data_IF_474685421761
#
_entry.id   IF_474685421761
#
_cell.length_a   1.000
_cell.length_b   1.000
_cell.length_c   1.000
_cell.angle_alpha   90.00
_cell.angle_beta   90.00
_cell.angle_gamma   90.00
#
_symmetry.space_group_name_H-M   'P 1'
#
loop_
_entity.id
_entity.type
_entity.pdbx_description
1 polymer ?
#
# COMPACT_ATOMS: atom_id res chain seq x y z
N UNK A 1 67.30 15.29 -67.63
CA UNK A 1 67.00 14.44 -66.51
C UNK A 1 66.76 15.12 -64.92
N UNK A 2 67.31 16.36 -64.61
CA UNK A 2 66.88 16.78 -63.49
C UNK A 2 65.45 17.30 -63.62
N UNK A 3 64.27 17.10 -64.48
CA UNK A 3 63.40 17.53 -63.83
C UNK A 3 62.06 16.53 -63.88
N UNK A 4 62.22 15.48 -63.96
CA UNK A 4 61.59 14.41 -63.94
C UNK A 4 62.22 13.57 -62.63
N UNK A 5 63.29 13.98 -61.89
CA UNK A 5 63.33 13.59 -61.12
C UNK A 5 62.68 14.10 -59.37
N UNK A 6 62.61 15.44 -59.89
CA UNK A 6 61.52 16.41 -59.16
C UNK A 6 60.21 16.30 -58.93
N UNK A 7 59.73 16.15 -60.28
CA UNK A 7 58.30 15.41 -61.00
C UNK A 7 58.05 14.13 -59.87
N UNK A 8 58.53 13.54 -59.67
CA UNK A 8 58.41 12.10 -59.30
C UNK A 8 58.92 12.36 -57.61
N UNK A 9 59.57 13.29 -57.32
CA UNK A 9 59.66 13.70 -55.21
C UNK A 9 58.35 14.29 -55.00
N UNK A 10 57.63 15.01 -55.82
CA UNK A 10 56.98 16.01 -55.79
C UNK A 10 55.42 14.72 -55.79
N UNK A 11 55.49 14.44 -56.55
CA UNK A 11 54.36 13.22 -56.65
C UNK A 11 54.49 11.94 -55.27
N UNK A 12 55.39 11.72 -54.94
CA UNK A 12 55.41 10.83 -53.85
C UNK A 12 55.56 11.22 -52.39
N UNK A 13 55.97 13.06 -52.62
CA UNK A 13 55.31 13.60 -51.20
C UNK A 13 53.71 13.91 -51.37
N UNK A 14 53.27 14.08 -52.20
CA UNK A 14 51.63 14.33 -52.15
C UNK A 14 50.98 12.80 -51.93
N UNK A 15 51.35 11.56 -52.47
CA UNK A 15 50.89 10.73 -52.48
C UNK A 15 51.39 10.31 -50.23
N UNK A 16 52.21 10.24 -50.03
CA UNK A 16 52.71 10.02 -48.63
C UNK A 16 51.82 11.01 -47.57
N UNK A 17 50.66 12.36 -47.98
CA UNK A 17 50.34 13.40 -47.21
C UNK A 17 48.76 12.62 -47.21
N UNK A 18 48.60 12.44 -48.27
CA UNK A 18 47.13 12.06 -48.85
C UNK A 18 47.18 10.77 -47.95
N UNK A 19 48.29 10.20 -47.47
CA UNK A 19 47.87 8.73 -47.05
C UNK A 19 48.03 8.99 -45.48
N UNK A 20 48.92 10.07 -45.43
CA UNK A 20 48.82 10.63 -43.55
C UNK A 20 47.60 11.66 -43.27
N UNK A 21 47.08 11.64 -44.11
CA UNK A 21 45.42 12.61 -43.63
C UNK A 21 44.24 11.65 -43.59
N UNK A 22 44.58 10.25 -44.54
CA UNK A 22 43.40 9.59 -45.20
C UNK A 22 43.82 8.29 -43.39
N UNK A 23 45.37 8.29 -43.30
CA UNK A 23 45.18 7.73 -42.02
C UNK A 23 45.11 8.41 -40.39
N UNK A 24 44.95 9.89 -40.32
CA UNK A 24 44.36 10.53 -39.37
C UNK A 24 43.21 10.12 -39.58
N UNK A 25 42.32 10.48 -40.37
CA UNK A 25 40.64 10.60 -40.61
C UNK A 25 40.21 9.50 -39.91
N UNK A 26 40.93 7.95 -40.91
CA UNK A 26 40.39 6.89 -39.44
C UNK A 26 41.03 6.59 -38.60
N UNK A 27 42.23 7.09 -37.83
CA UNK A 27 42.56 6.80 -36.85
C UNK A 27 41.33 8.04 -35.66
N UNK A 28 41.16 8.95 -36.46
CA UNK A 28 40.81 10.09 -35.28
C UNK A 28 38.83 9.49 -35.36
N UNK A 29 38.46 8.88 -36.20
CA UNK A 29 37.25 8.39 -36.43
C UNK A 29 37.01 7.03 -35.39
N UNK A 30 37.66 6.21 -35.15
CA UNK A 30 38.34 4.78 -33.59
C UNK A 30 38.69 5.73 -32.35
N UNK A 31 39.42 6.56 -32.29
CA UNK A 31 40.22 6.66 -31.38
C UNK A 31 39.29 8.05 -30.98
N UNK A 32 39.01 8.12 -30.37
CA UNK A 32 38.38 9.61 -29.25
C UNK A 32 39.92 10.54 -28.23
N UNK A 33 40.05 11.63 -29.42
CA UNK A 33 41.23 12.39 -28.12
C UNK A 33 40.88 13.37 -27.84
N UNK A 34 41.06 12.76 -26.46
CA UNK A 34 40.10 14.24 -25.45
C UNK A 34 40.42 13.72 -23.93
N UNK A 35 40.26 14.85 -23.43
CA UNK A 35 39.98 14.19 -21.91
C UNK A 35 38.56 13.67 -21.81
N UNK A 36 37.99 12.52 -22.38
CA UNK A 36 36.30 12.19 -22.58
C UNK A 36 36.78 10.54 -22.07
N UNK A 37 35.65 10.21 -21.24
CA UNK A 37 35.83 8.39 -20.97
C UNK A 37 34.57 8.29 -21.78
N UNK A 38 34.81 7.31 -22.85
CA UNK A 38 33.78 6.78 -23.83
C UNK A 38 32.87 6.06 -23.21
N UNK A 39 31.89 5.27 -23.70
CA UNK A 39 31.35 3.75 -23.71
C UNK A 39 30.29 3.88 -24.56
N UNK A 40 29.95 2.90 -25.14
CA UNK A 40 28.82 2.13 -26.14
C UNK A 40 27.53 1.20 -25.26
N UNK A 41 28.38 1.20 -24.01
CA UNK A 41 27.66 0.32 -23.36
C UNK A 41 26.83 0.63 -22.39
N UNK A 42 25.45 1.87 -22.58
CA UNK A 42 24.67 2.39 -22.00
C UNK A 42 23.62 2.02 -22.62
N UNK A 43 22.58 2.12 -21.97
CA UNK A 43 21.00 1.81 -22.05
C UNK A 43 20.24 2.83 -21.96
N UNK A 44 18.97 3.70 -22.09
CA UNK A 44 17.65 4.16 -21.67
C UNK A 44 16.92 3.53 -20.80
N UNK A 45 16.38 4.03 -19.78
CA UNK A 45 15.83 3.45 -18.65
C UNK A 45 14.51 4.30 -18.60
N UNK A 46 13.59 3.72 -18.08
CA UNK A 46 12.22 4.51 -17.54
C UNK A 46 11.65 3.72 -16.68
N UNK A 47 11.03 4.06 -16.00
CA UNK A 47 9.76 3.46 -14.60
C UNK A 47 9.15 2.78 -15.45
N UNK A 48 9.19 1.38 -15.09
CA UNK A 48 7.95 0.12 -15.34
C UNK A 48 7.36 -0.03 -14.59
N UNK A 49 5.89 0.19 -14.36
CA UNK A 49 5.24 -0.20 -13.09
C UNK A 49 4.34 -1.86 -13.55
N UNK A 50 4.21 -2.60 -12.85
CA UNK A 50 3.76 -3.97 -13.22
C UNK A 50 2.24 -3.51 -12.66
N UNK A 51 1.17 -3.98 -13.51
CA UNK A 51 -0.14 -3.82 -13.00
C UNK A 51 -0.57 -5.11 -12.80
N UNK A 52 -0.66 -5.40 -11.46
CA UNK A 52 -0.64 -7.17 -10.87
C UNK A 52 -2.33 -7.36 -10.45
N UNK A 53 -3.13 -8.54 -10.80
CA UNK A 53 -4.22 -8.60 -10.20
C UNK A 53 -4.22 -8.75 -8.62
N UNK A 54 -4.91 -8.77 -7.83
CA UNK A 54 -4.96 -9.33 -6.10
C UNK A 54 -5.89 -10.67 -6.53
N UNK A 55 -7.06 -10.91 -7.29
CA UNK A 55 -7.96 -11.67 -7.01
C UNK A 55 -7.76 -12.55 -8.05
N UNK A 56 -8.18 -13.91 -8.12
CA UNK A 56 -8.30 -14.84 -8.61
C UNK A 56 -9.78 -14.70 -10.01
N UNK A 57 -9.66 -15.20 -10.74
CA UNK A 57 -11.28 -15.06 -11.35
C UNK A 57 -10.73 -15.03 -13.32
N UNK A 58 -11.66 -15.23 -14.30
CA UNK A 58 -11.67 -15.31 -15.55
C UNK A 58 -11.63 -13.61 -15.83
N UNK A 59 -10.71 -13.41 -17.09
CA UNK A 59 -10.80 -11.98 -17.87
C UNK A 59 -12.39 -12.00 -18.65
N UNK A 60 -13.24 -10.78 -18.13
CA UNK A 60 -14.69 -10.88 -18.71
C UNK A 60 -14.13 -9.57 -19.75
N UNK A 61 -13.42 -8.56 -20.06
CA UNK A 61 -13.77 -7.48 -20.70
C UNK A 61 -12.28 -7.08 -20.68
N UNK A 62 -10.95 -6.53 -21.63
CA UNK A 62 -9.88 -5.93 -21.78
C UNK A 62 -10.48 -4.08 -22.31
N UNK A 63 -10.04 -3.09 -21.69
CA UNK A 63 -10.19 -1.71 -21.99
C UNK A 63 -9.53 -1.22 -22.56
N UNK A 64 -7.93 -1.68 -22.86
CA UNK A 64 -6.80 -1.01 -23.42
C UNK A 64 -5.95 -1.90 -24.91
N UNK A 65 -5.77 -1.21 -25.27
CA UNK A 65 -4.73 -1.39 -26.39
C UNK A 65 -3.09 -1.78 -26.48
N UNK A 66 -2.62 -2.44 -27.05
CA UNK A 66 -1.41 -2.29 -26.71
C UNK A 66 -0.70 -1.01 -27.52
N UNK A 67 0.52 -0.45 -26.36
CA UNK A 67 0.98 0.64 -26.32
C UNK A 67 0.07 1.96 -26.61
N UNK A 68 -0.92 1.95 -25.65
CA UNK A 68 -2.30 2.91 -25.35
C UNK A 68 -1.42 3.85 -24.35
N UNK A 69 -1.80 5.21 -24.40
CA UNK A 69 -1.81 5.90 -23.33
C UNK A 69 -3.10 6.15 -22.56
N UNK A 70 -2.48 5.66 -20.75
CA UNK A 70 -3.44 6.08 -19.74
C UNK A 70 -3.21 6.23 -19.14
N UNK A 71 -3.93 7.12 -18.32
CA UNK A 71 -4.02 7.75 -17.08
C UNK A 71 -4.51 7.16 -16.12
N UNK A 72 -3.70 7.59 -14.46
CA UNK A 72 -3.98 6.96 -13.94
C UNK A 72 -5.25 6.47 -13.08
N UNK A 73 -6.19 5.59 -12.92
CA UNK A 73 -7.02 5.62 -12.40
C UNK A 73 -8.45 5.03 -13.53
N UNK A 74 -7.38 4.90 -14.60
CA UNK A 74 -8.14 4.38 -16.35
C UNK A 74 -8.15 2.72 -15.96
N UNK A 75 -9.97 2.07 -16.21
CA UNK A 75 -9.95 1.11 -16.22
C UNK A 75 -9.29 0.21 -17.67
N UNK A 76 -8.26 -0.92 -16.89
CA UNK A 76 -7.49 -1.49 -17.92
C UNK A 76 -8.85 -2.77 -18.15
N UNK A 77 -9.07 -3.38 -17.35
CA UNK A 77 -9.52 -4.57 -17.77
C UNK A 77 -10.62 -4.92 -16.11
N UNK A 78 -11.31 -6.49 -16.70
CA UNK A 78 -12.33 -6.39 -15.63
C UNK A 78 -12.37 -7.93 -15.60
N UNK A 79 -12.63 -8.58 -14.27
CA UNK A 79 -12.26 -9.58 -13.77
C UNK A 79 -13.79 -10.07 -13.58
N UNK A 80 -14.10 -11.13 -13.71
CA UNK A 80 -15.67 -12.12 -13.73
C UNK A 80 -15.96 -11.58 -12.29
N UNK A 81 -16.63 -10.88 -11.83
CA UNK A 81 -16.98 -9.92 -10.36
C UNK A 81 -18.62 -11.00 -9.72
N UNK A 82 -19.26 -12.30 -10.68
CA UNK A 82 -20.20 -12.83 -9.79
C UNK A 82 -20.57 -13.53 -8.74
N UNK A 83 -19.19 -13.93 -8.54
CA UNK A 83 -18.68 -14.45 -7.66
C UNK A 83 -18.59 -13.25 -6.06
N UNK A 84 -18.07 -12.55 -6.09
CA UNK A 84 -17.74 -11.25 -5.34
C UNK A 84 -18.63 -10.69 -5.09
N UNK A 85 -19.90 -10.48 -6.02
CA UNK A 85 -21.14 -9.88 -5.57
C UNK A 85 -21.91 -10.59 -4.64
N UNK A 86 -21.83 -12.34 -4.81
CA UNK A 86 -22.46 -12.87 -3.97
C UNK A 86 -22.11 -13.11 -2.40
N UNK A 87 -20.78 -12.76 -2.67
CA UNK A 87 -19.83 -12.83 -1.51
C UNK A 87 -20.18 -11.52 -0.65
N UNK A 88 -20.32 -10.29 -1.68
CA UNK A 88 -21.24 -8.77 -0.53
C UNK A 88 -21.99 -9.31 -0.69
N UNK A 89 -23.71 -9.63 -1.13
CA UNK A 89 -24.56 -10.08 -0.80
C UNK A 89 -25.22 -10.62 0.59
N UNK A 90 -24.25 -11.80 0.52
CA UNK A 90 -24.33 -12.67 1.84
C UNK A 90 -23.50 -12.09 2.90
N UNK A 91 -22.27 -11.18 3.14
CA UNK A 91 -21.80 -10.12 4.12
C UNK A 91 -22.71 -9.11 4.55
N UNK A 92 -23.46 -8.69 3.60
CA UNK A 92 -24.56 -7.94 3.60
C UNK A 92 -26.02 -8.68 4.73
N UNK A 93 -25.92 -9.86 4.41
CA UNK A 93 -27.36 -10.30 5.29
C UNK A 93 -26.87 -10.78 6.57
N UNK A 94 -25.65 -11.01 6.57
CA UNK A 94 -24.69 -11.68 8.03
C UNK A 94 -25.12 -10.77 8.69
N UNK A 95 -24.42 -9.16 7.98
CA UNK A 95 -24.87 -7.71 8.88
C UNK A 95 -26.10 -7.56 9.35
N UNK A 96 -27.18 -7.62 8.23
CA UNK A 96 -28.80 -7.39 8.49
C UNK A 96 -29.45 -8.53 10.18
N UNK A 97 -28.51 -9.37 9.93
CA UNK A 97 -29.04 -10.59 10.97
C UNK A 97 -28.50 -10.16 12.47
N UNK A 98 -27.04 -9.83 12.42
CA UNK A 98 -26.44 -9.37 13.77
C UNK A 98 -27.21 -7.90 14.20
N UNK A 99 -27.51 -7.25 13.07
CA UNK A 99 -28.29 -5.93 13.66
C UNK A 99 -29.56 -6.00 14.22
N UNK A 100 -29.97 -7.17 13.63
CA UNK A 100 -31.82 -7.67 14.35
C UNK A 100 -31.45 -8.06 15.34
N UNK A 101 -30.28 -9.05 15.52
CA UNK A 101 -30.10 -9.61 16.86
C UNK A 101 -29.77 -8.54 18.16
N UNK A 102 -28.80 -6.97 17.61
CA UNK A 102 -28.43 -6.52 18.41
C UNK A 102 -29.89 -5.43 19.18
N UNK A 103 -30.50 -5.14 17.91
CA UNK A 103 -32.28 -4.54 18.24
C UNK A 103 -32.58 -4.86 19.51
N UNK A 104 -33.01 -6.72 19.23
CA UNK A 104 -33.43 -7.68 20.37
C UNK A 104 -32.56 -7.32 21.65
N UNK A 105 -31.50 -7.47 21.81
CA UNK A 105 -30.64 -7.36 22.78
C UNK A 105 -30.97 -5.84 23.86
N UNK A 106 -30.96 -4.71 22.79
CA UNK A 106 -31.28 -3.73 23.13
C UNK A 106 -32.82 -3.21 24.02
N UNK A 107 -33.75 -4.24 23.57
CA UNK A 107 -34.96 -4.09 23.61
C UNK A 107 -35.19 -4.80 25.09
N UNK A 108 -34.30 -5.83 25.73
CA UNK A 108 -34.17 -6.59 26.84
C UNK A 108 -33.35 -5.94 27.80
N UNK A 109 -32.47 -4.98 27.50
CA UNK A 109 -32.03 -4.17 28.36
C UNK A 109 -32.65 -3.13 28.36
N UNK A 110 -33.26 -2.69 28.22
CA UNK A 110 -34.77 -1.41 28.48
C UNK A 110 -35.56 -1.92 28.95
N UNK A 111 -35.96 -3.33 28.78
CA UNK A 111 -37.17 -3.84 29.51
C UNK A 111 -36.81 -3.87 30.92
N UNK A 112 -35.41 -4.84 31.71
CA UNK A 112 -34.86 -4.70 32.57
C UNK A 112 -34.62 -3.49 33.09
N UNK A 113 -34.26 -2.11 32.64
CA UNK A 113 -34.19 -0.96 33.08
C UNK A 113 -35.60 -0.45 33.54
N UNK A 114 -36.28 -1.03 33.13
CA UNK A 114 -37.79 -0.76 33.16
C UNK A 114 -38.20 -1.37 34.73
N UNK A 115 -37.79 -2.62 34.66
CA UNK A 115 -37.94 -3.33 36.23
C UNK A 115 -37.46 -2.98 37.33
N UNK A 116 -36.07 -2.43 36.95
CA UNK A 116 -35.52 -1.24 38.16
C UNK A 116 -36.45 -0.79 38.56
N UNK A 117 -36.78 0.07 37.70
CA UNK A 117 -37.72 1.47 37.78
C UNK A 117 -38.79 1.34 38.42
N UNK A 118 -39.70 0.18 38.81
CA UNK A 118 -40.83 -0.47 38.95
C UNK A 118 -40.26 -0.66 40.49
N UNK A 119 -39.42 -1.79 40.58
CA UNK A 119 -38.87 -1.86 41.93
C UNK A 119 -37.92 -0.87 42.88
N UNK A 120 -37.76 0.42 42.32
CA UNK A 120 -37.24 1.53 42.90
C UNK A 120 -38.85 2.58 43.65
N UNK A 121 -39.51 2.37 42.87
CA UNK A 121 -41.00 3.32 43.15
C UNK A 121 -41.66 2.04 44.61
N UNK A 122 -41.14 0.65 44.16
CA UNK A 122 -41.86 -0.32 45.58
C UNK A 122 -41.07 -0.07 46.81
N UNK A 123 -39.98 0.58 46.36
CA UNK A 123 -38.82 0.92 47.77
C UNK A 123 -39.21 1.98 48.39
N UNK A 124 -39.49 2.77 47.56
CA UNK A 124 -39.94 4.05 48.03
C UNK A 124 -41.78 3.92 48.98
N UNK A 125 -42.41 3.03 48.60
CA UNK A 125 -43.40 2.81 49.09
C UNK A 125 -43.45 1.92 50.74
N UNK A 126 -42.43 1.17 50.51
CA UNK A 126 -41.63 0.53 51.25
C UNK A 126 -41.02 1.14 52.51
N UNK A 127 -40.72 2.32 52.43
CA UNK A 127 -39.69 3.19 52.91
C UNK A 127 -40.74 4.23 54.16
N UNK A 128 -41.87 5.00 52.66
CA UNK A 128 -42.76 5.17 53.69
C UNK A 128 -43.39 4.83 54.78
N UNK A 129 -43.93 3.17 54.65
CA UNK A 129 -44.64 2.50 55.76
C UNK A 129 -43.52 2.14 56.57
N UNK A 130 -42.56 2.20 56.60
CA UNK A 130 -41.08 1.97 57.35
C UNK A 130 -40.93 3.19 58.74
N UNK A 131 -40.83 4.63 57.47
CA UNK A 131 -40.75 5.48 58.67
C UNK A 131 -42.05 6.10 59.44
N UNK A 132 -43.68 5.42 59.04
CA UNK A 132 -44.38 5.61 60.03
C UNK A 132 -44.73 4.63 60.97
N UNK A 133 -44.16 3.35 60.92
CA UNK A 133 -44.31 3.00 61.86
C UNK A 133 -43.05 2.97 62.64
N UNK A 134 -42.02 2.74 62.14
CA UNK A 134 -40.87 3.89 63.51
C UNK A 134 -41.07 4.76 64.25
N UNK A 135 -41.74 6.26 63.40
CA UNK A 135 -42.78 6.98 64.27
C UNK A 135 -43.56 6.29 65.48
N UNK A 136 -44.64 5.23 65.46
CA UNK A 136 -45.19 4.98 65.79
C UNK A 136 -44.57 3.90 66.84
N UNK A 137 -43.70 3.59 67.25
CA UNK A 137 -42.43 2.35 67.83
C UNK A 137 -42.09 3.75 69.21
N UNK A 138 -41.60 4.75 68.49
CA UNK A 138 -40.93 5.64 69.38
C UNK A 138 -41.88 6.27 70.04
N UNK A 139 -43.47 6.44 69.82
CA UNK A 139 -44.30 6.99 70.27
C UNK A 139 -44.43 6.24 71.20
N UNK A 140 -44.85 4.90 70.98
CA UNK A 140 -45.31 3.92 71.93
C UNK A 140 -44.74 3.83 72.93
N UNK A 141 -43.03 3.47 72.96
CA UNK A 141 -41.48 3.12 73.81
C UNK A 141 -41.91 4.41 74.71
N UNK A 142 -42.09 5.86 74.09
CA UNK A 142 -42.15 6.52 75.12
C UNK A 142 -43.41 6.84 76.32
N UNK A 143 -44.57 6.13 75.28
CA UNK A 143 -46.14 6.03 76.41
C UNK A 143 -45.80 5.24 77.40
N UNK A 144 -45.47 4.47 76.29
CA UNK A 144 -44.97 3.04 77.93
C UNK A 144 -44.12 3.08 79.12
N UNK A 145 -43.03 4.09 78.87
CA UNK A 145 -42.09 4.52 80.01
C UNK A 145 -43.19 5.43 81.24
N UNK A 146 -44.03 6.27 80.67
CA UNK A 146 -44.68 7.27 81.01
C UNK A 146 -45.82 5.85 81.82
N UNK A 147 -46.36 4.75 81.85
CA UNK A 147 -47.19 4.31 81.80
C UNK A 147 -48.70 4.56 81.61
N UNK A 148 -48.92 5.17 80.63
CA UNK A 148 -50.42 5.55 79.86
C UNK A 148 -50.36 4.50 78.67
N UNK A 149 -49.71 3.16 78.39
CA UNK A 149 -50.06 1.96 77.18
C UNK A 149 -49.69 0.69 78.12
N UNK A 150 -50.48 -0.54 77.41
CA UNK A 150 -49.61 -1.49 78.19
C UNK A 150 -48.76 -2.21 77.49
N UNK A 151 -47.66 -3.14 78.02
CA UNK A 151 -46.70 -3.97 77.53
C UNK A 151 -47.76 -4.64 76.12
N UNK A 152 -48.67 -5.50 75.96
CA UNK A 152 -49.09 -5.87 75.04
C UNK A 152 -49.77 -4.95 73.92
N UNK A 153 -50.00 -3.61 74.02
CA UNK A 153 -49.91 -2.06 73.25
C UNK A 153 -48.32 -2.56 72.60
N UNK A 154 -47.64 -2.08 73.04
CA UNK A 154 -46.55 -1.86 72.47
C UNK A 154 -45.74 -2.88 71.89
N UNK A 155 -46.22 -4.29 72.33
CA UNK A 155 -45.51 -5.28 71.48
C UNK A 155 -45.98 -5.42 70.44
N UNK A 156 -46.99 -4.90 70.01
CA UNK A 156 -48.48 -5.01 68.86
C UNK A 156 -47.70 -4.14 67.76
N UNK A 157 -47.09 -3.00 68.68
CA UNK A 157 -46.52 -1.63 67.42
C UNK A 157 -45.02 -2.24 67.32
N UNK A 158 -44.54 -2.74 68.09
CA UNK A 158 -43.00 -3.08 68.34
C UNK A 158 -42.50 -4.28 66.89
N UNK A 159 -43.56 -5.06 67.19
CA UNK A 159 -43.96 -6.37 65.72
C UNK A 159 -44.27 -5.65 64.67
N UNK A 160 -45.42 -4.87 64.63
CA UNK A 160 -45.69 -4.39 63.01
C UNK A 160 -44.23 -3.44 62.34
N UNK A 161 -43.37 -2.92 63.42
CA UNK A 161 -42.38 -1.73 62.93
C UNK A 161 -41.40 -3.14 62.59
N UNK A 162 -41.13 -3.77 63.75
CA UNK A 162 -40.55 -5.17 62.77
C UNK A 162 -40.64 -5.86 60.77
N UNK A 163 -42.20 -6.37 61.20
CA UNK A 163 -42.75 -5.98 59.69
C UNK A 163 -42.47 -5.47 58.87
N UNK A 164 -42.31 -3.84 58.88
CA UNK A 164 -42.60 -2.92 57.75
C UNK A 164 -40.72 -3.39 57.64
N UNK A 165 -40.01 -3.38 58.54
CA UNK A 165 -38.75 -3.14 58.33
C UNK A 165 -38.48 -4.28 57.65
N UNK A 166 -38.61 -5.68 57.69
CA UNK A 166 -38.39 -6.86 57.28
C UNK A 166 -39.12 -6.56 55.57
N UNK A 167 -40.12 -6.32 55.50
CA UNK A 167 -40.64 -5.91 54.21
C UNK A 167 -39.47 -4.80 53.32
N UNK A 168 -39.21 -3.96 54.11
CA UNK A 168 -38.32 -3.18 53.20
C UNK A 168 -36.95 -3.55 52.87
N UNK A 169 -36.37 -4.45 53.65
CA UNK A 169 -35.64 -4.99 53.14
C UNK A 169 -35.59 -6.17 51.82
N UNK A 170 -36.66 -6.74 52.01
CA UNK A 170 -36.88 -7.56 50.68
C UNK A 170 -36.94 -7.08 49.55
N UNK A 171 -37.61 -5.78 49.47
CA UNK A 171 -37.62 -4.94 48.30
C UNK A 171 -36.42 -4.32 48.18
N UNK A 172 -35.26 -3.98 49.24
CA UNK A 172 -34.32 -3.66 48.64
C UNK A 172 -33.49 -4.96 47.68
N UNK A 173 -33.43 -6.24 48.38
CA UNK A 173 -32.38 -6.77 47.95
C UNK A 173 -33.09 -7.48 46.47
N UNK A 174 -35.00 -7.44 46.32
CA UNK A 174 -35.67 -7.64 45.20
C UNK A 174 -35.10 -6.77 43.46
N UNK A 175 -34.89 -5.58 44.24
CA UNK A 175 -34.41 -4.44 43.27
C UNK A 175 -32.81 -4.56 43.09
N UNK A 176 -32.09 -5.08 44.13
CA UNK A 176 -30.51 -5.38 43.95
C UNK A 176 -30.12 -6.90 42.91
N UNK A 177 -31.45 -8.06 43.18
CA UNK A 177 -31.27 -8.97 42.02
C UNK A 177 -32.21 -8.61 40.76
N UNK A 178 -32.77 -7.07 40.20
CA UNK A 178 -33.32 -7.02 39.03
C UNK A 178 -31.52 -6.24 38.43
N UNK A 179 -31.14 -5.07 39.57
CA UNK A 179 -29.95 -4.73 38.45
C UNK A 179 -29.01 -5.53 38.00
N UNK A 180 -28.71 -6.58 39.06
CA UNK A 180 -28.06 -7.46 38.73
C UNK A 180 -28.19 -8.25 36.97
N UNK A 181 -29.68 -8.62 36.81
CA UNK A 181 -30.02 -8.73 35.28
C UNK A 181 -29.58 -7.74 34.66
N UNK A 182 -30.04 -6.46 34.46
CA UNK A 182 -29.68 -5.24 34.05
C UNK A 182 -28.50 -5.71 33.49
N UNK A 183 -27.51 -5.70 34.89
CA UNK A 183 -26.09 -5.72 34.18
C UNK A 183 -25.87 -6.70 33.14
N UNK A 184 -26.12 -8.18 33.44
CA UNK A 184 -26.09 -9.00 32.38
C UNK A 184 -27.01 -8.72 31.15
N UNK A 185 -27.79 -8.49 31.24
CA UNK A 185 -28.19 -7.63 29.86
C UNK A 185 -27.79 -6.76 29.10
N UNK A 186 -26.52 -5.65 29.67
CA UNK A 186 -25.56 -4.89 29.37
C UNK A 186 -24.74 -5.56 28.58
N UNK A 187 -24.10 -6.45 29.32
CA UNK A 187 -22.64 -7.40 29.16
C UNK A 187 -23.63 -7.84 27.82
N UNK A 188 -24.61 -8.78 27.72
CA UNK A 188 -24.83 -9.38 26.19
C UNK A 188 -25.22 -8.09 25.16
N UNK A 189 -25.58 -7.00 25.65
CA UNK A 189 -25.81 -6.13 24.92
C UNK A 189 -23.67 -5.81 23.90
N UNK A 190 -23.20 -5.78 24.79
CA UNK A 190 -21.61 -5.45 24.30
C UNK A 190 -21.03 -6.62 23.65
N UNK A 191 -21.58 -8.03 23.90
CA UNK A 191 -21.34 -9.04 22.51
C UNK A 191 -21.97 -9.15 21.49
N UNK A 192 -23.23 -8.57 21.50
CA UNK A 192 -24.00 -8.36 20.11
C UNK A 192 -23.41 -7.29 19.06
N UNK A 193 -23.50 -6.39 19.70
CA UNK A 193 -22.10 -5.07 19.08
C UNK A 193 -21.00 -5.74 18.65
N UNK A 194 -20.46 -6.49 19.42
CA UNK A 194 -18.85 -6.97 18.59
C UNK A 194 -19.40 -7.63 17.59
N UNK A 195 -20.51 -8.42 17.98
CA UNK A 195 -20.58 -9.65 16.72
C UNK A 195 -21.19 -8.42 15.35
N UNK A 196 -21.76 -7.47 15.63
CA UNK A 196 -22.17 -6.24 14.91
C UNK A 196 -21.02 -5.76 13.52
N UNK A 197 -19.71 -5.24 14.70
CA UNK A 197 -18.75 -4.81 14.09
C UNK A 197 -17.80 -6.10 13.62
N UNK A 198 -18.07 -7.25 13.64
CA UNK A 198 -17.27 -8.34 12.79
C UNK A 198 -17.76 -8.39 12.06
N UNK A 199 -18.75 -8.22 11.77
CA UNK A 199 -19.98 -8.62 10.47
C UNK A 199 -19.91 -7.19 9.63
N UNK A 200 -19.60 -6.40 10.53
CA UNK A 200 -19.10 -4.94 9.22
C UNK A 200 -17.86 -4.96 8.57
N UNK A 201 -17.24 -5.75 9.37
CA UNK A 201 -15.29 -5.65 8.86
C UNK A 201 -15.93 -6.31 7.48
N UNK A 202 -16.56 -7.57 7.81
CA UNK A 202 -16.51 -9.01 6.89
C UNK A 202 -17.19 -8.58 5.41
N UNK A 203 -18.54 -7.33 6.08
CA UNK A 203 -19.09 -6.71 4.77
C UNK A 203 -17.79 -6.02 3.80
N UNK A 204 -17.06 -5.19 4.84
CA UNK A 204 -15.69 -3.97 3.86
C UNK A 204 -14.84 -5.27 3.49
N UNK A 205 -14.38 -5.93 3.95
CA UNK A 205 -13.60 -7.40 3.24
C UNK A 205 -14.23 -8.13 2.10
N UNK A 206 -15.54 -8.02 1.76
CA UNK A 206 -15.94 -8.50 0.65
C UNK A 206 -16.24 -7.68 -0.28
N UNK A 207 -16.75 -6.08 -0.10
CA UNK A 207 -16.76 -5.23 -0.84
C UNK A 207 -14.95 -4.62 -1.62
N UNK A 208 -14.02 -4.86 -0.54
CA UNK A 208 -12.95 -4.87 -1.03
C UNK A 208 -12.21 -5.66 -2.12
N UNK A 209 -12.34 -7.01 -1.89
CA UNK A 209 -12.43 -8.09 -2.78
C UNK A 209 -13.05 -8.14 -3.99
N UNK A 210 -14.27 -7.19 -4.14
CA UNK A 210 -15.00 -6.61 -5.30
C UNK A 210 -14.70 -6.30 -5.86
N UNK A 211 -13.86 -4.66 -5.31
CA UNK A 211 -12.95 -3.66 -6.00
C UNK A 211 -11.99 -4.23 -6.80
N UNK A 212 -11.66 -5.11 -6.39
CA UNK A 212 -10.45 -5.92 -7.24
C UNK A 212 -10.21 -6.48 -8.47
N UNK A 213 -11.85 -6.33 -8.56
CA UNK A 213 -11.90 -7.41 -9.74
C UNK A 213 -11.97 -6.27 -10.98
N UNK A 214 -12.11 -4.86 -10.84
CA UNK A 214 -11.68 -3.84 -11.61
C UNK A 214 -10.23 -3.45 -11.49
N UNK A 215 -9.11 -3.62 -12.10
CA UNK A 215 -8.35 -3.15 -12.47
C UNK A 215 -7.80 -2.04 -13.06
N UNK A 216 -7.05 -1.47 -12.55
CA UNK A 216 -6.82 0.33 -12.82
C UNK A 216 -5.49 0.70 -13.14
N UNK A 217 -5.13 1.34 -13.62
CA UNK A 217 -3.60 1.79 -14.09
C UNK A 217 -3.62 2.50 -12.57
N UNK A 218 -2.01 2.31 -12.12
CA UNK A 218 -1.41 2.77 -11.04
C UNK A 218 -0.71 4.12 -11.60
N UNK A 219 -0.33 4.70 -12.91
CA UNK A 219 0.56 5.48 -12.56
C UNK A 219 0.08 6.15 -14.33
N UNK A 220 0.42 7.01 -14.39
CA UNK A 220 -0.08 7.95 -16.04
C UNK A 220 1.39 7.43 -16.89
N UNK A 221 0.76 7.03 -18.45
CA UNK A 221 2.06 6.57 -19.19
C UNK A 221 1.58 5.27 -20.29
N UNK A 222 2.35 4.94 -21.04
CA UNK A 222 1.80 4.07 -22.02
C UNK A 222 1.91 2.77 -21.31
N UNK A 223 1.04 2.14 -21.65
CA UNK A 223 0.73 0.26 -21.46
C UNK A 223 1.38 -0.07 -22.36
N UNK A 224 2.17 -1.50 -21.94
CA UNK A 224 3.46 -2.59 -22.97
C UNK A 224 2.08 -3.14 -23.83
N UNK A 225 2.82 -4.36 -24.34
CA UNK A 225 2.01 -5.69 -25.42
C UNK A 225 1.45 -5.79 -24.48
N UNK A 226 -0.07 -6.21 -24.59
CA UNK A 226 -0.54 -7.55 -23.65
C UNK A 226 -0.67 -8.95 -24.42
N UNK A 227 -0.04 -9.42 -22.90
CA UNK A 227 -0.29 -10.88 -23.16
C UNK A 227 -1.16 -11.80 -22.64
N UNK A 228 -2.35 -11.15 -22.14
CA UNK A 228 -3.64 -11.90 -21.70
C UNK A 228 -4.74 -11.73 -22.28
N UNK A 229 -5.73 -12.80 -22.55
CA UNK A 229 -7.05 -12.67 -23.43
C UNK A 229 -8.20 -12.78 -22.46
N UNK A 230 -9.58 -12.32 -23.46
CA UNK A 230 -10.59 -12.36 -22.66
C UNK A 230 -10.68 -14.09 -22.31
N UNK A 231 -11.53 -14.19 -21.33
CA UNK A 231 -11.95 -15.56 -20.76
C UNK A 231 -10.56 -16.69 -20.30
N UNK A 232 -9.33 -15.81 -20.14
CA UNK A 232 -8.21 -16.25 -19.44
C UNK A 232 -8.32 -15.89 -17.63
N UNK A 233 -8.06 -17.68 -17.30
CA UNK A 233 -7.78 -17.46 -15.46
C UNK A 233 -6.55 -16.95 -15.43
N UNK A 234 -6.72 -16.00 -14.48
CA UNK A 234 -5.79 -15.00 -13.46
C UNK A 234 -5.63 -15.70 -12.50
N UNK A 235 -4.29 -15.64 -11.98
CA UNK A 235 -4.22 -15.66 -10.28
C UNK A 235 -3.81 -14.31 -9.65
N UNK A 236 -3.66 -14.41 -8.19
CA UNK A 236 -3.23 -13.31 -7.70
C UNK A 236 -1.44 -12.98 -7.32
N UNK A 237 -1.22 -12.19 -7.64
CA UNK A 237 0.17 -11.24 -8.22
C UNK A 237 0.65 -11.56 -9.61
N UNK A 238 -0.16 -12.43 -10.47
CA UNK A 238 -0.06 -12.10 -11.85
C UNK A 238 0.11 -10.75 -12.49
N UNK A 239 1.05 -10.91 -13.38
CA UNK A 239 1.05 -9.52 -13.98
C UNK A 239 0.02 -9.48 -15.26
N UNK A 240 -0.48 -8.49 -15.03
CA UNK A 240 -1.33 -8.08 -16.20
C UNK A 240 -1.49 -7.35 -17.36
N UNK A 241 -0.54 -5.87 -16.90
CA UNK A 241 -0.22 -4.86 -17.92
C UNK A 241 1.33 -4.38 -17.05
N UNK A 242 2.24 -4.01 -17.75
CA UNK A 242 3.26 -3.29 -17.60
C UNK A 242 3.04 -1.48 -18.28
N UNK A 243 3.04 -0.38 -17.35
CA UNK A 243 2.86 0.68 -17.53
C UNK A 243 4.17 1.30 -17.69
N UNK A 244 4.54 2.26 -18.49
CA UNK A 244 6.02 2.69 -18.77
C UNK A 244 5.44 4.31 -18.87
N UNK A 245 6.19 4.97 -17.52
CA UNK A 245 6.01 6.13 -17.21
C UNK A 245 6.71 6.91 -17.86
N UNK A 246 6.17 8.29 -17.96
CA UNK A 246 6.72 9.20 -19.16
C UNK A 246 7.27 10.23 -18.32
N UNK A 247 7.33 10.13 -16.98
CA UNK A 247 7.55 11.48 -15.90
C UNK A 247 9.33 11.17 -16.51
N UNK A 248 9.91 10.42 -15.90
CA UNK A 248 11.34 10.50 -15.63
C UNK A 248 12.39 9.50 -16.35
N UNK A 249 13.17 9.76 -16.83
CA UNK A 249 14.34 9.20 -18.52
C UNK A 249 15.55 9.44 -17.56
N UNK A 250 16.30 8.19 -17.59
CA UNK A 250 17.70 8.03 -17.23
C UNK A 250 18.71 7.39 -18.39
N UNK A 251 20.16 7.63 -18.40
CA UNK A 251 20.37 6.61 -18.68
C UNK A 251 21.47 6.13 -17.69
N UNK A 252 21.42 4.59 -18.11
CA UNK A 252 22.41 3.38 -17.29
C UNK A 252 24.10 2.97 -18.21
N UNK A 253 25.00 4.34 -18.17
CA UNK A 253 26.13 3.68 -18.99
C UNK A 253 27.05 2.96 -18.06
N UNK A 254 27.71 1.66 -18.82
CA UNK A 254 28.98 0.86 -17.84
C UNK A 254 30.07 1.12 -18.01
N UNK A 255 30.70 1.78 -17.83
CA UNK A 255 31.92 2.26 -18.06
C UNK A 255 33.04 0.92 -17.13
N UNK A 256 34.25 0.86 -17.97
CA UNK A 256 35.02 0.04 -17.22
C UNK A 256 35.98 0.46 -15.76
N UNK A 257 36.16 -0.27 -15.12
CA UNK A 257 37.06 0.07 -13.85
C UNK A 257 37.98 1.13 -14.49
N UNK A 258 38.65 0.93 -15.40
CA UNK A 258 39.69 1.36 -15.56
C UNK A 258 39.46 2.45 -15.61
N UNK A 259 38.52 3.23 -16.48
CA UNK A 259 37.82 4.36 -17.12
C UNK A 259 37.00 5.66 -15.53
N UNK A 260 37.41 4.74 -14.32
CA UNK A 260 36.21 5.07 -12.96
C UNK A 260 37.16 6.23 -12.58
N UNK A 261 38.61 6.22 -12.49
CA UNK A 261 39.12 7.30 -11.72
C UNK A 261 38.77 8.87 -12.38
N UNK A 262 38.63 8.75 -13.62
CA UNK A 262 38.22 10.30 -14.11
C UNK A 262 36.51 10.36 -14.30
N UNK A 263 36.29 9.39 -13.42
CA UNK A 263 34.09 9.61 -13.63
C UNK A 263 33.91 10.21 -12.22
N UNK A 264 33.37 11.48 -12.22
CA UNK A 264 32.53 11.79 -10.60
C UNK A 264 31.05 12.03 -10.85
N UNK A 265 30.63 11.85 -9.71
CA UNK A 265 29.34 12.55 -9.34
C UNK A 265 29.49 14.47 -10.27
N UNK A 266 28.39 14.23 -10.50
CA UNK A 266 28.14 16.05 -11.58
C UNK A 266 29.13 16.25 -12.78
N UNK A 267 29.63 15.41 -13.02
CA UNK A 267 30.93 15.04 -14.58
C UNK A 267 29.31 15.36 -15.77
N UNK A 268 29.75 16.52 -16.46
CA UNK A 268 28.68 16.49 -17.77
C UNK A 268 28.99 15.00 -18.62
N UNK A 269 28.16 14.97 -19.62
CA UNK A 269 27.97 13.56 -20.04
C UNK A 269 27.56 13.93 -21.34
N UNK A 270 28.10 13.82 -22.68
CA UNK A 270 27.05 14.03 -23.70
C UNK A 270 26.74 12.93 -23.87
N UNK A 271 25.33 12.44 -24.67
CA UNK A 271 24.45 11.10 -24.81
C UNK A 271 23.84 10.98 -26.46
N UNK A 272 25.34 10.28 -26.81
CA UNK A 272 24.25 10.12 -28.55
C UNK A 272 23.05 8.69 -28.65
N UNK A 273 21.99 9.29 -29.09
CA UNK A 273 21.24 7.99 -29.14
C UNK A 273 21.33 7.43 -30.67
N UNK A 274 21.04 5.83 -30.53
CA UNK A 274 21.29 5.09 -31.82
C UNK A 274 20.29 5.86 -33.09
N UNK A 275 19.00 5.47 -32.35
CA UNK A 275 17.30 5.99 -32.87
C UNK A 275 17.26 8.16 -33.37
N UNK A 276 18.12 8.40 -32.75
CA UNK A 276 18.22 9.99 -32.92
C UNK A 276 19.53 10.67 -32.98
N UNK A 277 20.11 10.43 -34.18
CA UNK A 277 21.48 10.25 -34.58
C UNK A 277 21.72 12.03 -35.00
N UNK A 278 20.93 12.62 -34.87
CA UNK A 278 21.30 14.26 -35.62
C UNK A 278 20.98 15.04 -33.91
N UNK A 279 20.60 14.41 -32.92
CA UNK A 279 20.21 14.99 -31.28
C UNK A 279 21.44 14.48 -30.97
N UNK A 280 22.07 15.28 -29.58
CA UNK A 280 22.92 15.15 -28.80
C UNK A 280 22.48 15.93 -27.56
N UNK A 281 21.58 14.73 -26.64
CA UNK A 281 21.39 15.23 -25.12
C UNK A 281 22.47 15.47 -24.60
N UNK A 282 22.46 16.24 -23.81
CA UNK A 282 23.38 16.65 -22.37
C UNK A 282 22.52 15.87 -21.01
N UNK A 283 23.49 15.51 -20.31
CA UNK A 283 23.08 14.94 -19.16
C UNK A 283 24.16 15.42 -18.17
N UNK A 284 23.86 14.77 -16.75
CA UNK A 284 24.89 15.04 -15.64
C UNK A 284 25.05 13.09 -15.22
N UNK A 285 25.92 13.43 -14.70
CA UNK A 285 26.43 11.81 -14.02
C UNK A 285 25.59 11.88 -12.51
N UNK A 286 24.69 11.62 -12.15
CA UNK A 286 23.78 11.38 -10.88
C UNK A 286 24.38 10.74 -9.66
N UNK A 287 24.92 8.86 -10.17
CA UNK A 287 24.85 8.23 -9.11
C UNK A 287 25.93 7.40 -10.04
N UNK A 288 27.18 6.79 -8.99
CA UNK A 288 27.55 5.62 -9.51
C UNK A 288 27.51 4.48 -8.59
N UNK A 289 27.36 3.37 -9.18
CA UNK A 289 27.63 2.27 -8.53
C UNK A 289 28.61 2.04 -7.13
N UNK A 290 28.23 1.41 -6.09
CA UNK A 290 29.13 0.99 -5.62
C UNK A 290 29.93 -0.27 -5.53
N UNK A 291 29.17 -1.43 -6.83
CA UNK A 291 29.03 -2.43 -7.29
C UNK A 291 29.59 -2.61 -8.72
N UNK A 292 30.29 -3.66 -8.81
CA UNK A 292 30.50 -3.88 -10.31
C UNK A 292 29.09 -4.70 -10.73
N UNK A 293 28.83 -4.42 -12.45
CA UNK A 293 27.77 -5.12 -13.00
C UNK A 293 27.80 -7.18 -12.16
N UNK A 294 28.88 -7.29 -12.31
CA UNK A 294 29.06 -8.94 -11.97
C UNK A 294 28.39 -9.10 -10.72
N UNK A 295 28.94 -8.35 -10.20
CA UNK A 295 28.27 -8.26 -8.27
C UNK A 295 26.79 -8.37 -7.97
N UNK A 296 26.14 -7.90 -9.29
CA UNK A 296 24.34 -8.30 -9.07
C UNK A 296 24.47 -9.21 -9.90
N UNK A 297 24.84 -10.04 -10.56
CA UNK A 297 25.00 -11.21 -11.48
C UNK A 297 24.24 -12.67 -10.29
N UNK A 298 22.55 -12.69 -10.61
CA UNK A 298 22.34 -13.68 -10.24
C UNK A 298 23.29 -15.18 -10.27
N UNK A 299 23.86 -15.34 -11.43
CA UNK A 299 24.85 -16.56 -11.63
C UNK A 299 26.07 -15.84 -11.47
N UNK A 300 26.87 -16.06 -10.37
CA UNK A 300 28.26 -15.90 -10.31
C UNK A 300 29.52 -16.54 -10.94
N UNK A 301 30.00 -16.05 -11.40
CA UNK A 301 31.19 -16.19 -12.24
C UNK A 301 32.43 -16.89 -11.17
N UNK A 302 32.29 -17.94 -10.75
CA UNK A 302 32.87 -18.59 -10.30
C UNK A 302 34.10 -19.12 -10.71
N UNK A 303 35.51 -18.83 -10.98
CA UNK A 303 36.54 -19.27 -11.67
C UNK A 303 36.90 -20.80 -10.49
N UNK A 304 36.36 -21.75 -10.72
CA UNK A 304 36.77 -22.90 -9.64
C UNK A 304 37.70 -23.60 -10.42
N UNK A 305 38.42 -23.15 -11.57
CA UNK A 305 39.07 -24.18 -12.39
C UNK A 305 40.48 -23.91 -12.13
N UNK A 306 41.04 -23.10 -11.04
CA UNK A 306 42.76 -22.93 -10.58
C UNK A 306 43.20 -22.16 -11.40
N UNK A 307 42.60 -21.28 -12.90
CA UNK A 307 43.10 -20.80 -13.41
C UNK A 307 42.20 -19.15 -13.12
N UNK A 308 43.05 -18.31 -12.56
CA UNK A 308 42.53 -16.76 -12.11
C UNK A 308 42.91 -15.86 -13.64
N UNK A 309 41.76 -15.88 -14.38
CA UNK A 309 41.79 -15.06 -16.08
C UNK A 309 40.92 -13.41 -15.27
N UNK A 310 41.71 -12.41 -15.44
CA UNK A 310 41.25 -10.90 -15.17
C UNK A 310 40.26 -10.77 -16.08
N UNK A 311 38.97 -11.07 -15.81
CA UNK A 311 38.12 -10.07 -16.69
C UNK A 311 37.70 -8.78 -16.43
N UNK A 312 38.05 -8.02 -17.15
CA UNK A 312 37.90 -6.41 -16.86
C UNK A 312 36.32 -6.25 -16.33
N UNK A 313 36.12 -5.69 -15.39
CA UNK A 313 35.15 -5.26 -14.39
C UNK A 313 33.96 -3.82 -15.24
N UNK A 314 32.54 -3.79 -15.29
CA UNK A 314 32.24 -2.80 -15.68
C UNK A 314 31.51 -2.42 -14.10
N UNK A 315 31.51 -0.83 -13.93
CA UNK A 315 30.71 -0.11 -13.18
C UNK A 315 29.55 0.45 -13.82
N UNK A 316 28.00 0.02 -13.63
CA UNK A 316 27.18 1.11 -13.57
C UNK A 316 26.78 2.51 -13.12
N UNK A 317 26.84 3.86 -14.17
CA UNK A 317 26.65 5.37 -14.01
C UNK A 317 25.02 5.66 -14.29
N UNK A 318 24.89 5.94 -13.33
CA UNK A 318 23.21 6.61 -13.68
C UNK A 318 23.85 8.21 -14.30
N UNK A 319 22.81 8.64 -14.89
CA UNK A 319 22.94 9.64 -15.94
C UNK A 319 22.06 10.06 -15.75
N UNK A 320 21.69 11.60 -15.41
CA UNK A 320 20.09 12.48 -15.32
C UNK A 320 20.53 13.13 -16.68
N UNK A 321 19.54 13.00 -17.55
CA UNK A 321 19.07 13.62 -18.72
C UNK A 321 18.85 15.27 -18.37
N UNK A 322 19.29 15.98 -19.51
CA UNK A 322 19.33 17.47 -19.17
C UNK A 322 17.38 17.54 -19.19
N UNK A 323 16.73 18.90 -19.20
CA UNK A 323 15.45 19.29 -19.32
C UNK A 323 15.29 20.21 -21.21
N UNK A 324 15.41 18.59 -22.02
CA UNK A 324 14.95 18.55 -23.35
C UNK A 324 14.01 18.35 -23.90
N UNK A 325 13.04 18.75 -24.62
CA UNK A 325 11.98 18.48 -25.19
C UNK A 325 11.93 16.99 -25.70
N UNK A 326 12.76 16.66 -26.26
CA UNK A 326 13.52 15.77 -27.53
C UNK A 326 13.48 14.08 -26.51
N UNK A 327 13.59 14.51 -24.80
CA UNK A 327 13.37 13.43 -24.56
C UNK A 327 12.24 13.16 -23.88
N UNK A 328 11.24 13.19 -24.29
CA UNK A 328 10.20 12.56 -24.25
C UNK A 328 9.88 11.41 -25.35
N UNK A 329 11.11 11.50 -26.80
CA UNK A 329 10.56 10.43 -27.65
C UNK A 329 11.69 9.47 -27.62
N UNK A 330 12.66 9.68 -26.54
CA UNK A 330 13.33 8.47 -25.52
C UNK A 330 12.53 7.52 -25.19
N UNK A 331 12.67 6.27 -25.60
CA UNK A 331 12.02 4.99 -25.20
C UNK A 331 12.54 4.19 -24.20
N UNK A 332 12.48 3.10 -23.54
CA UNK A 332 13.11 2.46 -22.53
C UNK A 332 13.82 1.21 -23.41
N UNK A 333 15.14 1.16 -23.43
CA UNK A 333 15.81 -0.11 -23.55
C UNK A 333 16.24 0.45 -25.41
N UNK A 334 16.60 1.72 -25.44
CA UNK A 334 17.31 2.40 -26.61
C UNK A 334 18.61 2.48 -26.13
N UNK A 335 19.73 1.81 -27.12
CA UNK A 335 21.57 1.85 -26.90
C UNK A 335 21.60 3.47 -27.17
N UNK A 336 22.27 3.97 -26.31
CA UNK A 336 23.36 4.97 -26.49
C UNK A 336 24.72 5.30 -26.37
N UNK A 337 25.52 6.36 -27.14
CA UNK A 337 26.84 6.42 -26.75
C UNK A 337 27.04 7.34 -25.59
N UNK A 338 28.00 7.18 -24.40
CA UNK A 338 28.49 8.02 -23.55
C UNK A 338 29.47 8.68 -23.58
N UNK A 339 30.00 9.34 -23.78
CA UNK A 339 31.30 10.57 -23.15
C UNK A 339 30.95 11.95 -22.38
N UNK A 340 31.96 10.88 -21.56
CA UNK A 340 32.19 12.01 -19.72
C UNK A 340 33.09 12.60 -20.25
N UNK A 341 32.87 14.22 -20.07
CA UNK A 341 34.41 15.48 -19.78
C UNK A 341 34.74 15.07 -18.38
N UNK A 342 35.87 15.17 -18.50
CA UNK A 342 36.93 15.22 -16.74
C UNK A 342 38.11 16.34 -17.09
#
# INVERSE_FOLDING_TARGET
>A
MKSQKTLRIIYNTLIIALLLVGAYLVVSHFVHFGDVEFTDNATVYRHVTPVNTRVQGFIREIRFDDYQTVHRGDTLLIIEDTEFRLRVAQAEADLANAQAGGRVTTSSVNTAATNVTVAEASIEEARVQLENAEREEKRYAQLLKEDAVTQQQYDGIHTAWLAAKARYEQVQRQRSALSAVKTEQGHRLGQTEAAVRLAEAQLDLARLNLSYTVIVATADGVVGKKDIHVGQLVQPGQTMASIVDKSEVWVVANYRETQMKNIQVGSEVSIKVDALPDHVFTGKVERISQATGSAYSVVPQDNATGNFVKVEQRVPVRIRLGNDRETERLKAGLNVECEVKY
#
